data_IF_927248367066
#
_entry.id   IF_927248367066
#
_cell.length_a   1.000
_cell.length_b   1.000
_cell.length_c   1.000
_cell.angle_alpha   90.00
_cell.angle_beta   90.00
_cell.angle_gamma   90.00
#
_symmetry.space_group_name_H-M   'P 1'
#
loop_
_entity.id
_entity.type
_entity.pdbx_description
1 polymer ?
#
# COMPACT_ATOMS: atom_id res chain seq x y z
N UNK A 1 9.02 -9.31 11.59
CA UNK A 1 8.51 -10.43 12.56
C UNK A 1 8.57 -11.71 12.36
N UNK A 2 8.14 -12.50 12.96
CA UNK A 2 8.14 -14.13 13.00
C UNK A 2 6.64 -14.34 12.33
N UNK A 3 6.56 -15.24 11.45
CA UNK A 3 4.69 -16.19 11.27
C UNK A 3 4.69 -14.91 9.98
N UNK A 4 3.25 -15.68 9.60
CA UNK A 4 2.88 -14.96 8.47
C UNK A 4 2.19 -13.84 9.02
N UNK A 5 1.63 -12.55 8.27
CA UNK A 5 0.65 -11.52 8.58
C UNK A 5 0.89 -10.56 7.54
N UNK A 6 -0.47 -10.10 7.33
CA UNK A 6 -0.50 -8.98 6.85
C UNK A 6 -0.74 -7.81 7.40
N UNK A 7 0.37 -6.81 6.98
CA UNK A 7 0.04 -5.40 6.82
C UNK A 7 0.51 -4.28 6.06
N UNK A 8 -0.58 -3.47 6.80
CA UNK A 8 -0.24 -2.14 5.31
C UNK A 8 1.03 -1.22 5.18
N UNK A 9 1.00 -0.75 3.83
CA UNK A 9 2.81 -0.21 3.92
C UNK A 9 2.16 1.30 3.25
N UNK A 10 1.93 1.95 3.46
CA UNK A 10 2.02 3.69 2.57
C UNK A 10 3.10 4.20 2.40
N UNK A 11 3.40 4.61 1.09
CA UNK A 11 5.09 5.59 0.95
C UNK A 11 4.53 6.76 0.24
N UNK A 12 4.96 7.74 1.22
CA UNK A 12 4.23 8.86 1.01
C UNK A 12 5.39 9.34 -0.33
N UNK A 13 5.93 10.49 -0.99
CA UNK A 13 6.39 11.26 -1.98
C UNK A 13 6.89 12.42 -1.27
N UNK A 14 5.80 13.04 -0.88
CA UNK A 14 6.48 14.63 -0.22
C UNK A 14 5.95 14.55 1.01
N UNK A 15 6.09 16.11 1.58
CA UNK A 15 5.62 16.09 2.81
C UNK A 15 4.11 16.10 3.15
N UNK A 16 3.63 16.82 2.42
CA UNK A 16 2.02 16.97 2.03
C UNK A 16 1.21 15.64 2.72
N UNK A 17 1.38 14.92 1.59
CA UNK A 17 1.27 13.21 1.48
C UNK A 17 1.89 12.37 3.18
N UNK A 18 3.33 12.76 3.71
CA UNK A 18 3.21 12.66 4.41
C UNK A 18 2.69 12.68 6.18
N UNK A 19 2.09 14.03 5.60
CA UNK A 19 0.73 14.76 6.45
C UNK A 19 -0.68 13.57 5.85
N UNK A 20 -1.11 13.90 5.02
CA UNK A 20 -2.54 12.93 4.81
C UNK A 20 -2.40 11.82 4.88
N UNK A 21 -1.45 10.85 4.90
CA UNK A 21 -1.51 9.50 4.69
C UNK A 21 -1.37 9.00 6.34
N UNK A 22 -0.71 9.63 7.18
CA UNK A 22 -0.77 10.04 8.33
C UNK A 22 -1.90 9.57 9.05
N UNK A 23 -2.75 10.43 8.41
CA UNK A 23 -4.52 9.66 9.08
C UNK A 23 -4.51 8.99 8.54
N UNK A 24 -4.67 8.74 7.52
CA UNK A 24 -4.87 7.55 6.91
C UNK A 24 -4.25 6.19 7.45
N UNK A 25 -3.06 5.96 7.79
CA UNK A 25 -2.44 5.22 7.98
C UNK A 25 -3.39 4.61 9.74
N UNK A 26 -3.90 5.79 10.52
CA UNK A 26 -4.51 5.35 11.93
C UNK A 26 -5.97 4.81 11.21
N UNK A 27 -6.43 5.43 10.67
CA UNK A 27 -7.75 4.51 9.82
C UNK A 27 -7.85 3.28 9.61
N UNK A 28 -6.70 3.27 8.60
CA UNK A 28 -6.54 1.64 8.50
C UNK A 28 -5.70 0.69 9.51
N UNK A 29 -5.16 1.13 9.99
CA UNK A 29 -4.84 0.57 11.68
C UNK A 29 -6.02 -0.05 12.68
N UNK A 30 -7.02 1.27 12.30
CA UNK A 30 -8.00 1.05 13.56
C UNK A 30 -9.03 0.38 12.53
N UNK A 31 -9.60 0.21 11.35
CA UNK A 31 -10.27 -0.62 10.38
C UNK A 31 -10.12 -2.20 10.37
N UNK A 32 -8.68 -2.27 9.79
CA UNK A 32 -8.40 -3.20 9.65
C UNK A 32 -7.45 -4.27 10.57
N UNK A 33 -7.34 -3.66 11.88
CA UNK A 33 -6.67 -4.02 12.85
C UNK A 33 -5.48 -5.05 12.65
N UNK A 34 -4.33 -4.24 11.81
CA UNK A 34 -3.21 -5.08 11.51
C UNK A 34 -1.94 -3.76 12.10
N UNK A 35 -1.37 -3.92 12.10
CA UNK A 35 0.10 -3.64 11.83
C UNK A 35 -0.09 -2.48 10.04
N UNK A 36 0.24 -0.87 10.69
CA UNK A 36 0.59 -0.12 9.76
C UNK A 36 1.37 0.67 9.45
N UNK A 37 2.19 0.60 8.01
CA UNK A 37 4.00 1.11 8.15
C UNK A 37 3.63 2.57 7.32
N UNK A 38 4.38 3.81 7.57
CA UNK A 38 4.59 4.50 7.07
C UNK A 38 5.75 4.61 6.38
N UNK A 39 5.72 3.98 5.35
CA UNK A 39 7.44 4.14 4.61
C UNK A 39 7.98 4.55 3.86
N UNK A 40 8.14 6.20 4.85
CA UNK A 40 9.16 6.82 4.66
C UNK A 40 11.00 6.81 4.30
N UNK A 41 11.37 7.30 4.45
CA UNK A 41 12.84 7.70 3.98
C UNK A 41 13.89 9.01 4.96
N UNK A 42 14.92 9.02 4.70
CA UNK A 42 15.65 9.65 5.64
C UNK A 42 15.81 10.93 5.12
N UNK A 43 15.96 10.86 3.45
CA UNK A 43 15.36 12.28 2.55
C UNK A 43 14.65 12.69 3.11
N UNK A 44 13.21 12.45 2.59
CA UNK A 44 11.45 13.18 3.11
C UNK A 44 12.04 13.58 4.57
N UNK A 45 12.46 12.82 5.70
CA UNK A 45 12.68 13.35 6.43
C UNK A 45 13.06 15.02 7.05
N UNK A 46 14.43 14.91 5.66
CA UNK A 46 14.90 15.90 6.13
C UNK A 46 14.80 17.12 5.16
N UNK A 47 13.76 16.87 4.22
CA UNK A 47 13.02 17.98 3.13
C UNK A 47 11.80 19.15 3.72
N UNK A 48 12.24 20.01 3.62
CA UNK A 48 11.10 21.31 4.08
C UNK A 48 10.56 21.86 2.99
N UNK A 49 9.17 21.49 2.94
CA UNK A 49 8.15 22.07 1.71
C UNK A 49 6.64 22.41 2.80
N UNK A 50 6.16 23.55 1.66
CA UNK A 50 5.23 23.70 2.22
C UNK A 50 4.16 22.94 2.36
N UNK A 51 3.25 22.67 3.75
CA UNK A 51 1.92 21.85 3.86
C UNK A 51 0.96 22.60 4.01
N UNK A 52 -0.24 22.55 3.42
CA UNK A 52 -1.54 22.79 3.84
C UNK A 52 -1.89 21.78 4.38
N UNK A 53 -1.97 22.62 5.96
CA UNK A 53 -2.93 22.05 7.15
C UNK A 53 -4.16 22.54 7.06
N UNK A 54 -5.39 21.63 7.20
CA UNK A 54 -6.68 22.02 6.64
C UNK A 54 -7.05 22.12 8.27
N UNK A 55 -8.11 23.38 8.53
CA UNK A 55 -8.69 23.50 9.55
C UNK A 55 -9.11 22.17 10.62
N UNK A 56 -9.27 22.41 11.86
CA UNK A 56 -9.23 21.40 12.54
C UNK A 56 -10.76 20.28 12.19
N UNK A 57 -11.36 20.92 12.71
CA UNK A 57 -13.08 20.59 12.01
C UNK A 57 -12.83 19.79 10.80
N UNK A 58 -11.97 20.12 9.54
CA UNK A 58 -11.91 19.05 8.47
C UNK A 58 -11.14 17.62 8.68
N UNK A 59 -9.89 18.01 9.25
CA UNK A 59 -8.93 16.97 10.05
C UNK A 59 -9.94 16.29 10.80
N UNK A 60 -10.90 16.32 11.83
CA UNK A 60 -12.32 15.72 12.52
C UNK A 60 -12.48 14.44 11.39
N UNK A 61 -13.37 15.29 10.40
CA UNK A 61 -13.99 14.43 9.28
C UNK A 61 -13.22 13.68 8.47
N UNK A 62 -11.88 14.06 8.93
CA UNK A 62 -11.35 12.42 7.81
C UNK A 62 -10.88 11.50 9.23
N UNK A 63 -11.15 11.46 10.06
CA UNK A 63 -10.59 10.42 11.49
C UNK A 63 -11.51 9.69 11.52
N UNK A 64 -11.39 8.39 11.08
CA UNK A 64 -12.66 7.66 11.82
C UNK A 64 -12.31 6.99 13.68
N UNK A 65 -13.13 7.62 13.97
CA UNK A 65 -13.45 7.51 15.68
C UNK A 65 -13.37 5.90 15.64
N UNK A 66 -12.88 5.73 16.64
CA UNK A 66 -13.07 4.74 17.49
C UNK A 66 -14.39 4.54 18.03
N UNK A 67 -15.16 3.41 17.53
CA UNK A 67 -17.00 3.16 17.85
C UNK A 67 -16.59 2.07 18.79
N UNK A 68 -17.06 2.40 19.83
CA UNK A 68 -17.72 1.11 21.30
C UNK A 68 -18.48 -0.10 20.71
N UNK A 69 -18.10 -1.07 21.01
CA UNK A 69 -18.88 -2.18 20.46
C UNK A 69 -20.48 -2.00 21.21
N UNK A 70 -21.69 -1.82 20.37
CA UNK A 70 -22.59 -1.51 21.18
C UNK A 70 -23.80 -3.11 21.69
N UNK A 71 -23.07 -4.20 21.04
CA UNK A 71 -23.44 -5.74 21.39
C UNK A 71 -22.32 -6.10 21.82
N UNK A 72 -22.90 -7.29 22.84
CA UNK A 72 -21.91 -8.55 23.27
C UNK A 72 -20.88 -8.71 22.21
N UNK A 73 -20.83 -7.94 21.51
CA UNK A 73 -19.98 -9.32 20.65
C UNK A 73 -18.18 -8.96 20.92
N UNK A 74 -18.09 -10.09 21.83
CA UNK A 74 -16.65 -10.54 22.00
C UNK A 74 -15.88 -11.25 21.41
N UNK A 75 -15.98 -10.99 20.23
CA UNK A 75 -15.38 -11.60 19.00
C UNK A 75 -13.97 -10.77 18.68
N UNK A 76 -12.51 -11.40 18.01
CA UNK A 76 -11.23 -11.13 17.75
C UNK A 76 -12.33 -11.26 15.93
N UNK A 77 -11.35 -10.92 14.72
CA UNK A 77 -11.76 -11.10 13.27
C UNK A 77 -11.93 -12.31 13.33
N UNK A 78 -12.94 -13.13 12.36
CA UNK A 78 -13.80 -14.14 12.21
C UNK A 78 -14.19 -14.43 10.72
N UNK A 79 -14.19 -15.58 10.01
CA UNK A 79 -15.09 -16.02 9.30
C UNK A 79 -16.77 -16.31 9.47
N UNK A 80 -17.12 -15.51 8.95
CA UNK A 80 -18.94 -15.74 9.18
C UNK A 80 -19.20 -17.02 8.07
N UNK A 81 -19.28 -18.25 9.10
CA UNK A 81 -20.15 -19.57 8.41
C UNK A 81 -21.49 -19.46 7.01
N UNK A 82 -22.19 -18.16 7.35
CA UNK A 82 -23.30 -18.33 6.73
C UNK A 82 -22.93 -17.27 5.17
N UNK A 83 -22.46 -16.21 5.70
CA UNK A 83 -21.83 -15.97 4.39
C UNK A 83 -20.45 -15.96 3.79
N UNK A 84 -19.88 -16.37 4.75
CA UNK A 84 -18.27 -16.85 4.05
C UNK A 84 -17.58 -15.54 4.40
N UNK A 85 -17.92 -14.50 4.89
CA UNK A 85 -17.13 -13.51 4.89
C UNK A 85 -16.46 -12.90 5.71
N UNK A 86 -14.91 -12.50 5.97
CA UNK A 86 -14.18 -12.58 7.12
C UNK A 86 -14.98 -10.74 7.87
N UNK A 87 -15.54 -11.60 8.75
CA UNK A 87 -15.93 -9.60 9.60
C UNK A 87 -14.57 -9.34 10.48
N UNK A 88 -14.37 -7.96 10.70
CA UNK A 88 -13.80 -7.15 11.15
C UNK A 88 -14.14 -6.86 12.80
N UNK A 89 -14.37 -7.52 13.48
CA UNK A 89 -15.25 -6.84 14.64
C UNK A 89 -14.80 -5.00 14.86
N UNK A 90 -15.72 -4.13 15.82
CA UNK A 90 -15.08 -3.21 16.42
C UNK A 90 -14.23 -3.47 17.53
N UNK A 91 -13.03 -2.78 18.02
CA UNK A 91 -12.12 -2.57 18.33
C UNK A 91 -12.67 -3.59 20.34
N UNK A 92 -12.05 -3.79 20.94
CA UNK A 92 -12.31 -4.61 21.95
C UNK A 92 -12.16 -3.75 23.28
N UNK A 93 -12.46 -3.43 24.56
CA UNK A 93 -12.38 -2.83 25.00
C UNK A 93 -11.59 -3.48 26.74
N UNK A 94 -10.64 -3.26 26.98
CA UNK A 94 -9.97 -4.26 27.71
C UNK A 94 -10.72 -4.20 29.52
N UNK A 95 -11.01 -4.59 30.02
CA UNK A 95 -11.98 -4.61 31.33
C UNK A 95 -13.10 -4.43 31.60
N UNK A 96 -14.05 -4.88 30.20
CA UNK A 96 -15.14 -4.15 29.38
C UNK A 96 -15.81 -6.23 29.14
N UNK A 97 -16.99 -6.15 29.11
CA UNK A 97 -17.85 -7.39 28.89
C UNK A 97 -17.60 -7.26 27.10
N UNK A 98 -17.38 -5.90 26.35
CA UNK A 98 -16.63 -6.02 25.30
C UNK A 98 -15.83 -6.37 24.45
N UNK A 99 -14.99 -7.66 25.12
CA UNK A 99 -13.87 -8.04 25.39
C UNK A 99 -13.13 -9.77 25.07
N UNK A 100 -12.96 -9.89 24.30
CA UNK A 100 -12.56 -11.44 24.18
C UNK A 100 -11.79 -12.12 25.01
N UNK A 101 -11.73 -13.31 25.58
CA UNK A 101 -11.61 -13.84 26.53
C UNK A 101 -10.55 -13.79 26.93
N UNK A 102 -8.94 -13.82 26.17
CA UNK A 102 -7.27 -13.69 26.19
C UNK A 102 -6.90 -13.42 24.94
N UNK A 103 -5.93 -12.53 25.15
CA UNK A 103 -4.84 -11.80 24.15
C UNK A 103 -3.72 -12.30 23.91
N UNK A 104 -3.87 -13.73 23.34
CA UNK A 104 -2.87 -15.09 23.00
C UNK A 104 -2.03 -14.27 22.17
N UNK A 105 -0.59 -14.49 22.03
CA UNK A 105 0.69 -14.63 20.93
C UNK A 105 0.09 -16.07 20.37
N UNK A 106 -0.11 -17.01 20.89
CA UNK A 106 -0.40 -18.05 20.57
C UNK A 106 -1.85 -18.32 19.49
N UNK A 107 -2.15 -19.14 18.07
CA UNK A 107 -3.34 -19.41 17.43
C UNK A 107 -4.64 -19.54 18.82
N UNK A 108 -5.85 -18.90 18.32
CA UNK A 108 -6.88 -18.59 19.27
C UNK A 108 -8.18 -18.71 18.50
N UNK A 109 -9.04 -19.17 18.60
CA UNK A 109 -10.31 -18.65 17.80
C UNK A 109 -10.85 -17.50 18.34
N UNK A 110 -11.93 -17.02 17.54
CA UNK A 110 -12.87 -15.72 18.11
C UNK A 110 -13.55 -15.06 18.91
N UNK A 111 -12.76 -15.77 19.45
CA UNK A 111 -13.60 -15.83 21.32
C UNK A 111 -12.41 -15.69 22.20
N UNK A 112 -10.90 -15.79 21.68
CA UNK A 112 -10.04 -15.18 22.27
C UNK A 112 -9.02 -16.88 23.45
N UNK A 113 -9.82 -17.83 23.19
CA UNK A 113 -9.72 -19.23 23.49
C UNK A 113 -8.85 -19.58 22.49
N UNK A 114 -7.19 -21.03 23.52
CA UNK A 114 -6.49 -21.25 22.64
C UNK A 114 -7.11 -22.16 21.36
N UNK A 115 -6.49 -22.42 20.47
CA UNK A 115 -6.76 -22.81 19.36
C UNK A 115 -5.85 -24.42 18.70
N UNK A 116 -6.15 -25.50 18.53
CA UNK A 116 -5.18 -26.33 17.74
C UNK A 116 -5.55 -25.66 16.15
N UNK A 117 -5.98 -25.39 15.73
CA UNK A 117 -6.56 -25.13 14.53
C UNK A 117 -5.72 -23.43 13.78
N UNK A 118 -4.12 -24.23 14.08
CA UNK A 118 -3.73 -23.17 13.62
C UNK A 118 -3.79 -22.12 12.37
N UNK A 119 -3.35 -23.23 11.09
CA UNK A 119 -4.22 -22.74 9.86
C UNK A 119 -5.27 -21.82 9.46
N UNK A 120 -6.66 -22.12 9.76
CA UNK A 120 -7.79 -21.04 10.38
C UNK A 120 -7.97 -20.05 10.59
N UNK A 121 -6.72 -19.66 12.14
CA UNK A 121 -6.32 -18.34 12.35
C UNK A 121 -5.58 -17.75 11.65
N UNK A 122 -4.33 -18.24 11.11
CA UNK A 122 -3.54 -17.61 10.12
C UNK A 122 -4.05 -17.47 8.32
N UNK A 123 -5.47 -18.07 8.03
CA UNK A 123 -6.12 -17.86 6.85
C UNK A 123 -6.83 -16.56 7.96
N UNK A 124 -7.51 -16.17 8.69
CA UNK A 124 -8.11 -15.11 9.37
C UNK A 124 -7.57 -13.98 9.26
N UNK A 125 -6.14 -13.65 9.76
CA UNK A 125 -5.16 -12.94 9.84
C UNK A 125 -4.57 -11.86 8.44
N UNK A 126 -4.60 -13.14 7.74
CA UNK A 126 -4.59 -12.81 5.75
C UNK A 126 -5.03 -12.25 5.31
N UNK A 127 -6.90 -12.97 4.96
CA UNK A 127 -7.73 -12.66 4.38
C UNK A 127 -8.51 -11.83 4.72
N UNK A 128 -8.56 -11.23 6.19
CA UNK A 128 -9.53 -10.01 6.25
C UNK A 128 -8.40 -8.74 5.62
N UNK A 129 -7.32 -8.86 5.27
CA UNK A 129 -6.63 -7.75 4.33
C UNK A 129 -6.62 -8.35 3.09
N UNK A 130 -6.51 -9.35 2.77
CA UNK A 130 -6.44 -9.43 0.99
C UNK A 130 -7.78 -9.20 0.70
N UNK A 131 -9.39 -9.63 1.53
CA UNK A 131 -10.36 -9.38 0.94
C UNK A 131 -10.90 -8.04 1.20
N UNK A 132 -9.97 -6.93 1.26
CA UNK A 132 -10.37 -5.61 1.45
C UNK A 132 -9.39 -4.89 0.32
N UNK A 133 -8.77 -5.51 -0.68
CA UNK A 133 -7.49 -5.08 -1.14
C UNK A 133 -7.76 -3.83 -1.75
N UNK A 134 -9.01 -3.82 -2.21
CA UNK A 134 -9.29 -2.36 -3.28
C UNK A 134 -9.58 -1.65 -2.57
N UNK A 135 -9.94 -1.36 -1.51
CA UNK A 135 -9.96 -0.48 -0.21
C UNK A 135 -8.33 0.78 0.36
N UNK A 136 -7.59 -0.50 0.48
CA UNK A 136 -6.64 -0.78 1.26
C UNK A 136 -5.09 -0.31 0.30
N UNK A 137 -5.58 -0.86 -1.05
CA UNK A 137 -4.24 -0.62 -1.99
C UNK A 137 -4.62 0.30 -2.60
N UNK A 138 -4.50 1.65 -2.34
CA UNK A 138 -4.20 3.11 -2.97
C UNK A 138 -3.40 3.04 -4.18
N UNK A 139 -4.08 3.51 -5.01
CA UNK A 139 -2.97 3.53 -6.23
C UNK A 139 -3.37 5.07 -7.04
N UNK A 140 -2.39 5.66 -7.59
CA UNK A 140 -2.86 6.53 -9.01
C UNK A 140 -1.98 6.61 -10.17
N UNK A 141 -3.05 7.14 -11.16
CA UNK A 141 -2.62 7.03 -12.23
C UNK A 141 -2.07 8.43 -13.04
N UNK A 142 -1.32 8.53 -14.15
CA UNK A 142 -0.76 9.78 -14.45
C UNK A 142 -0.51 9.52 -16.05
N UNK A 143 -1.31 10.01 -17.09
CA UNK A 143 -1.07 9.81 -18.26
C UNK A 143 -1.15 8.75 -18.73
N UNK A 144 -1.87 7.72 -18.36
CA UNK A 144 -1.40 6.00 -18.52
C UNK A 144 -2.36 5.45 -19.29
N UNK A 145 -3.56 5.92 -19.79
CA UNK A 145 -4.51 5.57 -20.38
C UNK A 145 -4.13 5.09 -22.27
N UNK A 146 -3.37 5.71 -22.65
CA UNK A 146 -2.70 5.30 -23.96
C UNK A 146 -0.91 5.26 -23.54
N UNK A 147 -0.23 4.71 -22.69
CA UNK A 147 0.58 4.35 -22.55
C UNK A 147 1.24 3.22 -23.24
N UNK A 148 2.15 3.36 -23.85
CA UNK A 148 3.34 2.18 -24.54
C UNK A 148 4.58 1.93 -23.58
N UNK A 149 4.66 2.95 -22.72
CA UNK A 149 6.10 2.51 -21.28
C UNK A 149 5.17 3.00 -19.91
N UNK A 150 5.56 1.91 -19.34
CA UNK A 150 4.71 2.24 -18.18
C UNK A 150 5.64 2.50 -16.53
N UNK A 151 5.44 3.18 -16.20
CA UNK A 151 6.65 3.66 -15.05
C UNK A 151 5.54 3.32 -13.73
N UNK A 152 6.43 2.01 -13.02
CA UNK A 152 5.77 1.78 -11.55
C UNK A 152 6.74 2.27 -10.23
N UNK A 153 5.96 3.32 -9.66
CA UNK A 153 6.53 3.86 -8.59
C UNK A 153 5.84 3.95 -7.52
N UNK A 154 6.83 4.56 -6.28
CA UNK A 154 6.49 4.63 -5.19
C UNK A 154 7.35 5.87 -4.37
N UNK A 155 6.59 6.24 -3.50
CA UNK A 155 7.71 7.12 -2.71
C UNK A 155 8.25 8.06 -3.12
N UNK A 156 9.58 8.20 -3.12
CA UNK A 156 10.32 9.91 -3.88
C UNK A 156 10.21 9.74 -5.16
N UNK A 157 10.91 8.64 -5.65
CA UNK A 157 11.05 8.49 -7.02
C UNK A 157 9.67 8.79 -7.97
N UNK A 158 8.72 9.00 -7.59
CA UNK A 158 7.94 9.30 -7.97
C UNK A 158 7.18 10.75 -8.93
N UNK A 159 7.80 11.51 -8.03
CA UNK A 159 8.35 12.96 -8.76
C UNK A 159 8.89 13.08 -9.47
N UNK A 160 10.45 12.39 -9.09
CA UNK A 160 11.49 12.34 -10.76
C UNK A 160 10.47 12.17 -12.11
N UNK A 161 9.89 11.10 -11.52
CA UNK A 161 9.15 10.35 -12.86
C UNK A 161 7.89 10.70 -13.49
N UNK A 162 7.45 12.02 -12.85
CA UNK A 162 6.36 13.12 -12.98
C UNK A 162 7.11 13.70 -14.08
N UNK A 163 8.06 14.07 -13.32
CA UNK A 163 9.22 15.00 -14.73
C UNK A 163 9.56 14.13 -15.83
N UNK A 164 9.74 13.07 -15.47
CA UNK A 164 10.49 12.36 -17.01
C UNK A 164 9.64 12.32 -18.21
N UNK A 165 8.39 11.78 -17.43
CA UNK A 165 7.16 11.35 -18.33
C UNK A 165 6.70 12.55 -19.05
N UNK A 166 6.55 14.14 -18.60
CA UNK A 166 6.31 14.99 -19.04
C UNK A 166 7.16 16.06 -20.17
N UNK A 167 8.46 15.13 -19.72
CA UNK A 167 9.38 15.36 -21.14
C UNK A 167 9.09 15.08 -22.32
N UNK A 168 9.02 13.44 -22.25
CA UNK A 168 9.05 12.32 -23.02
C UNK A 168 7.65 12.41 -23.70
N UNK A 169 6.75 12.45 -23.30
CA UNK A 169 5.38 13.22 -23.69
C UNK A 169 5.37 14.43 -24.82
N UNK A 170 6.72 15.56 -24.57
CA UNK A 170 6.78 16.37 -25.56
C UNK A 170 7.56 15.80 -26.52
N UNK A 171 8.51 14.94 -26.53
CA UNK A 171 8.64 14.28 -27.86
C UNK A 171 7.85 13.21 -28.07
N UNK A 172 6.69 12.89 -27.87
CA UNK A 172 6.24 12.01 -28.60
C UNK A 172 6.28 10.82 -28.33
N UNK A 173 6.77 10.51 -27.30
CA UNK A 173 7.07 9.10 -26.74
C UNK A 173 5.61 9.01 -25.58
N UNK A 174 5.03 8.07 -25.87
CA UNK A 174 3.65 7.81 -25.04
C UNK A 174 4.07 6.68 -23.78
N UNK A 175 4.48 7.42 -22.89
CA UNK A 175 4.81 7.30 -21.46
C UNK A 175 3.97 7.51 -20.26
N UNK A 176 3.42 6.50 -19.22
CA UNK A 176 2.53 6.82 -18.16
C UNK A 176 3.42 6.29 -16.88
N UNK A 177 2.36 6.45 -15.79
CA UNK A 177 2.47 6.36 -14.55
C UNK A 177 1.89 5.39 -13.98
N UNK A 178 1.94 4.64 -13.52
CA UNK A 178 1.03 3.59 -12.36
C UNK A 178 1.87 3.88 -10.79
N UNK A 179 1.50 4.60 -10.10
CA UNK A 179 1.67 4.71 -8.78
C UNK A 179 1.26 4.42 -7.88
N UNK A 180 1.90 3.55 -7.01
CA UNK A 180 1.26 2.89 -5.74
C UNK A 180 1.66 3.64 -4.20
N UNK A 181 0.43 4.25 -3.73
CA UNK A 181 0.28 5.08 -3.03
C UNK A 181 0.61 4.04 -1.74
N UNK A 182 -0.15 3.00 -1.39
CA UNK A 182 0.09 1.54 -0.87
C UNK A 182 1.28 0.39 -1.58
N UNK A 183 2.23 0.24 -1.10
CA UNK A 183 3.11 -0.80 -1.72
C UNK A 183 2.96 -2.07 -1.37
N UNK A 184 2.06 -2.45 0.40
CA UNK A 184 1.91 -3.42 0.84
C UNK A 184 0.15 -3.28 0.94
N UNK A 185 -0.64 -4.51 1.50
CA UNK A 185 -0.52 -5.64 0.65
C UNK A 185 -0.36 -4.94 -1.60
N UNK A 186 0.76 -5.70 -2.19
CA UNK A 186 0.40 -5.97 -3.29
C UNK A 186 -0.94 -5.89 -3.99
N UNK A 187 -1.51 -4.82 -5.20
CA UNK A 187 -2.17 -4.94 -5.76
C UNK A 187 -2.47 -5.60 -7.11
N UNK A 188 -2.17 -6.61 -7.40
CA UNK A 188 -2.15 -7.84 -8.64
C UNK A 188 -2.93 -7.22 -9.55
N UNK A 189 -4.37 -7.30 -9.53
CA UNK A 189 -5.02 -6.90 -10.63
C UNK A 189 -5.06 -5.31 -10.75
N UNK A 190 -4.66 -4.79 -10.03
CA UNK A 190 -4.47 -3.15 -10.43
C UNK A 190 -3.29 -2.93 -11.26
N UNK A 191 -2.30 -3.70 -11.06
CA UNK A 191 -0.95 -3.70 -11.95
C UNK A 191 -1.17 -4.48 -12.52
N UNK A 192 -1.86 -5.30 -12.93
CA UNK A 192 -2.31 -6.13 -14.25
C UNK A 192 -3.12 -4.76 -15.25
N UNK A 193 -3.98 -4.19 -14.53
CA UNK A 193 -4.85 -3.77 -15.57
C UNK A 193 -3.94 -2.68 -15.72
N UNK A 194 -3.06 -1.60 -15.13
CA UNK A 194 -2.06 -0.46 -15.65
C UNK A 194 -1.10 -1.26 -16.53
N UNK A 195 -0.61 -2.41 -16.73
CA UNK A 195 0.45 -2.68 -17.72
C UNK A 195 0.20 -3.27 -18.78
N UNK A 196 -1.40 -3.69 -18.78
CA UNK A 196 -1.93 -4.51 -20.48
C UNK A 196 -1.29 -3.85 -21.26
N UNK A 197 -1.41 -2.36 -21.22
CA UNK A 197 -1.05 -1.86 -22.93
C UNK A 197 0.51 -1.96 -22.95
N UNK A 198 1.06 -2.06 -22.08
CA UNK A 198 2.57 -1.78 -21.58
C UNK A 198 3.66 -2.23 -22.92
N UNK A 199 4.38 -1.75 -23.84
CA UNK A 199 5.49 -2.58 -24.10
C UNK A 199 6.54 -2.66 -23.32
N UNK A 200 6.96 -1.91 -22.80
CA UNK A 200 8.32 -1.75 -21.36
C UNK A 200 7.34 -1.32 -19.99
N UNK A 201 8.17 -1.70 -19.19
CA UNK A 201 7.62 -1.19 -17.64
C UNK A 201 9.29 -0.81 -17.10
N UNK A 202 9.49 0.31 -16.67
CA UNK A 202 10.52 0.85 -15.94
C UNK A 202 9.61 0.92 -14.48
N UNK A 203 10.75 0.45 -13.39
CA UNK A 203 10.98 0.60 -11.76
C UNK A 203 11.94 1.12 -11.58
N UNK A 204 11.94 2.21 -11.16
CA UNK A 204 12.62 3.27 -10.23
C UNK A 204 12.26 3.28 -9.08
N UNK A 205 13.62 2.27 -8.40
CA UNK A 205 13.78 2.39 -6.72
C UNK A 205 15.10 2.79 -6.12
N UNK A 206 14.87 3.47 -4.80
CA UNK A 206 15.85 3.47 -3.72
C UNK A 206 16.48 2.77 -3.08
N UNK A 207 16.92 1.49 -3.91
CA UNK A 207 17.18 0.45 -3.34
C UNK A 207 18.13 -0.17 -5.12
N UNK A 208 18.83 -1.43 -4.31
CA UNK A 208 19.48 -2.18 -5.60
C UNK A 208 18.69 -3.18 -5.84
N UNK A 209 18.25 -4.18 -5.61
CA UNK A 209 17.54 -5.72 -5.79
C UNK A 209 16.16 -5.25 -6.62
N UNK A 210 15.52 -4.19 -6.04
CA UNK A 210 13.82 -3.94 -6.73
C UNK A 210 12.90 -4.86 -6.48
N UNK A 211 12.52 -4.43 -5.01
CA UNK A 211 11.23 -5.19 -4.38
C UNK A 211 10.07 -5.40 -5.22
N UNK A 212 9.87 -4.07 -5.30
CA UNK A 212 8.84 -3.67 -6.82
C UNK A 212 9.16 -4.33 -7.81
N UNK A 213 9.73 -4.34 -8.30
CA UNK A 213 10.24 -4.83 -9.74
C UNK A 213 9.88 -6.65 -9.69
N UNK A 214 10.45 -7.02 -8.46
CA UNK A 214 10.29 -8.28 -8.55
C UNK A 214 8.48 -8.71 -8.20
N UNK A 215 8.00 -7.91 -7.43
CA UNK A 215 6.31 -8.17 -7.53
C UNK A 215 5.99 -7.62 -8.70
N UNK A 216 6.16 -6.69 -9.58
CA UNK A 216 6.14 -6.43 -11.11
C UNK A 216 6.49 -7.83 -11.73
N UNK A 217 7.51 -8.22 -11.97
CA UNK A 217 8.30 -9.45 -12.64
C UNK A 217 6.91 -10.70 -12.67
N UNK A 218 7.01 -10.87 -11.15
CA UNK A 218 5.63 -12.06 -10.63
C UNK A 218 4.01 -11.65 -11.35
N UNK A 219 4.15 -10.64 -11.82
CA UNK A 219 2.23 -10.14 -12.03
C UNK A 219 2.24 -10.33 -13.47
N UNK A 220 3.13 -9.46 -14.25
CA UNK A 220 3.75 -9.97 -15.54
C UNK A 220 3.76 -10.92 -16.34
N UNK A 221 4.19 -11.70 -15.44
CA UNK A 221 5.05 -13.20 -15.72
C UNK A 221 6.04 -13.06 -16.94
N UNK A 222 7.33 -11.79 -16.78
CA UNK A 222 7.90 -11.53 -17.35
C UNK A 222 7.36 -11.61 -18.86
N UNK A 223 6.03 -11.21 -19.23
CA UNK A 223 5.73 -11.21 -21.04
C UNK A 223 6.12 -9.35 -21.32
N UNK A 224 6.54 -9.00 -20.41
CA UNK A 224 6.51 -7.38 -20.97
C UNK A 224 8.14 -7.25 -20.78
N UNK A 225 9.36 -6.53 -21.53
CA UNK A 225 10.57 -5.94 -21.03
C UNK A 225 10.09 -5.54 -18.87
N UNK A 226 10.65 -5.31 -18.17
CA UNK A 226 11.48 -4.79 -16.81
C UNK A 226 12.19 -3.84 -17.07
N UNK A 227 12.71 -2.93 -17.03
CA UNK A 227 13.97 -2.38 -16.62
C UNK A 227 13.75 -1.87 -15.62
N UNK A 228 14.66 -2.04 -14.39
CA UNK A 228 14.88 -1.64 -13.36
C UNK A 228 15.72 -0.22 -13.23
N UNK A 229 15.74 0.60 -12.59
CA UNK A 229 16.35 1.70 -12.38
C UNK A 229 16.60 2.34 -10.74
N UNK A 230 17.88 1.07 -10.64
CA UNK A 230 18.15 1.41 -9.18
C UNK A 230 18.98 2.90 -8.68
N UNK A 231 19.03 2.73 -7.69
CA UNK A 231 19.92 4.12 -6.90
C UNK A 231 20.17 3.66 -5.49
N UNK A 232 21.15 3.93 -5.06
CA UNK A 232 21.40 3.63 -3.47
C UNK A 232 22.07 4.82 -2.92
N UNK A 233 21.85 5.02 -1.82
CA UNK A 233 21.98 6.81 -0.95
C UNK A 233 22.31 7.82 -2.16
N UNK A 234 21.45 8.02 -3.08
CA UNK A 234 21.35 9.36 -3.75
C UNK A 234 19.85 9.25 -4.51
N UNK A 235 19.49 10.35 -5.06
CA UNK A 235 18.24 10.67 -5.89
C UNK A 235 18.05 9.83 -7.46
N UNK A 236 17.09 10.05 -7.38
CA UNK A 236 17.29 9.67 -9.11
C UNK A 236 16.89 11.47 -9.29
N UNK A 237 17.47 11.67 -11.09
CA UNK A 237 17.56 12.81 -11.34
C UNK A 237 16.50 12.47 -12.37
N UNK A 238 15.67 13.50 -13.27
CA UNK A 238 14.13 13.36 -14.36
C UNK A 238 15.39 12.57 -15.36
N UNK A 239 16.45 13.35 -15.66
CA UNK A 239 17.00 12.64 -16.82
C UNK A 239 17.23 10.78 -16.74
N UNK A 240 17.74 10.26 -15.56
CA UNK A 240 18.11 8.93 -15.45
C UNK A 240 16.82 8.07 -15.87
N UNK A 241 15.43 8.64 -15.03
CA UNK A 241 14.70 7.98 -15.68
C UNK A 241 14.16 8.42 -17.62
N UNK A 242 14.25 9.42 -18.10
CA UNK A 242 14.50 9.93 -19.02
C UNK A 242 15.21 9.31 -20.13
N UNK A 243 16.16 8.91 -19.62
CA UNK A 243 17.17 8.17 -20.50
C UNK A 243 17.03 6.62 -20.70
N UNK A 244 16.27 6.73 -19.86
CA UNK A 244 15.89 5.05 -19.79
C UNK A 244 14.41 4.82 -20.69
N UNK A 245 13.52 5.99 -20.80
CA UNK A 245 12.45 6.14 -21.05
C UNK A 245 12.58 6.17 -23.07
N UNK A 246 13.55 6.67 -23.29
CA UNK A 246 13.98 7.01 -24.52
C UNK A 246 14.71 5.60 -25.17
N UNK A 247 15.70 4.66 -24.17
CA UNK A 247 16.21 3.79 -24.75
C UNK A 247 15.03 2.28 -25.02
N UNK A 248 13.82 2.65 -24.61
CA UNK A 248 12.68 1.61 -24.64
C UNK A 248 11.72 1.69 -25.68
N UNK A 249 11.72 3.21 -25.93
CA UNK A 249 10.63 3.83 -26.75
C UNK A 249 11.05 3.37 -28.56
#
# INVERSE_FOLDING_TARGET
GHGEFQVIALAPMNCQELFDLTITAFNFAETYRCPVFILSDAYLGHLHETVHIPPKEDIIKRVIRRELPQTESKKFSYKDTSTGKYIIPKPPIIGTDHCPVMFLHSPHNSDGFPSSNSLGFMEILIEKVKTNINEIAITEEYKLDDADIVIISYGLPVRTSYRAVDIARKEGIKAGILRLVTVWPFHDEKVKEGIKNAKAIIVPELNYTGFIAEQVERVSKLEIPIIRVPKVGTFHHPDDILKVIREVS
#
